data_IF_169834106696
#
_entry.id   IF_169834106696
#
_cell.length_a   1.000
_cell.length_b   1.000
_cell.length_c   1.000
_cell.angle_alpha   90.00
_cell.angle_beta   90.00
_cell.angle_gamma   90.00
#
_symmetry.space_group_name_H-M   'P 1'
#
loop_
_entity.id
_entity.type
_entity.pdbx_description
1 polymer ?
#
# COMPACT_ATOMS: atom_id res chain seq x y z
N UNK A 1 -1.81 -4.57 17.27
CA UNK A 1 -1.90 -4.53 15.75
C UNK A 1 -0.39 -4.04 15.43
N UNK A 2 0.34 -2.56 14.94
CA UNK A 2 1.16 -2.28 14.50
C UNK A 2 2.53 -2.91 15.81
N UNK A 3 2.10 -2.91 16.96
CA UNK A 3 2.98 -3.40 18.03
C UNK A 3 3.54 -5.12 17.84
N UNK A 4 2.73 -5.90 17.20
CA UNK A 4 3.26 -7.25 17.00
C UNK A 4 3.80 -7.53 15.73
N UNK A 5 3.58 -6.07 14.56
CA UNK A 5 4.12 -6.08 13.55
C UNK A 5 5.97 -6.05 14.21
N UNK A 6 6.47 -5.28 14.72
CA UNK A 6 8.15 -4.72 14.98
C UNK A 6 8.34 -6.48 15.65
N UNK A 7 7.57 -7.44 16.15
CA UNK A 7 8.33 -8.45 17.01
C UNK A 7 8.07 -9.42 16.18
N UNK A 8 7.33 -9.52 15.18
CA UNK A 8 6.58 -10.89 14.33
C UNK A 8 7.83 -11.50 13.57
N UNK A 9 7.96 -12.79 13.13
CA UNK A 9 8.94 -13.34 12.45
C UNK A 9 8.56 -12.54 11.03
N UNK A 10 7.47 -12.51 11.09
CA UNK A 10 6.78 -12.24 9.38
C UNK A 10 7.55 -11.29 8.66
N UNK A 11 7.75 -10.01 9.58
CA UNK A 11 8.15 -8.81 9.51
C UNK A 11 10.12 -9.37 8.93
N UNK A 12 10.87 -9.77 9.61
CA UNK A 12 11.66 -10.14 9.65
C UNK A 12 12.02 -11.05 8.57
N UNK A 13 10.96 -12.35 8.02
CA UNK A 13 11.43 -12.97 6.82
C UNK A 13 11.03 -11.67 5.44
N UNK A 14 10.09 -10.84 5.52
CA UNK A 14 10.03 -9.91 4.44
C UNK A 14 11.06 -9.19 4.12
N UNK A 15 12.22 -8.94 5.07
CA UNK A 15 13.11 -7.81 5.55
C UNK A 15 14.34 -8.66 4.20
N UNK A 16 14.42 -10.11 4.64
CA UNK A 16 15.42 -10.93 4.33
C UNK A 16 15.15 -10.86 3.06
N UNK A 17 13.64 -11.08 2.47
CA UNK A 17 13.52 -11.42 1.33
C UNK A 17 13.91 -10.41 0.38
N UNK A 18 13.50 -9.42 0.80
CA UNK A 18 13.80 -8.40 0.17
C UNK A 18 15.16 -7.49 0.04
N UNK A 19 16.16 -7.53 0.84
CA UNK A 19 17.54 -7.18 1.18
C UNK A 19 18.16 -7.54 0.19
N UNK A 20 18.91 -7.14 -0.86
CA UNK A 20 19.79 -7.03 -2.13
C UNK A 20 19.31 -7.68 -3.47
N UNK A 21 17.71 -7.08 -3.37
CA UNK A 21 16.67 -7.73 -4.45
C UNK A 21 16.61 -6.04 -5.14
N UNK A 22 17.06 -5.89 -6.29
CA UNK A 22 16.83 -4.72 -7.56
C UNK A 22 15.46 -3.69 -7.31
N UNK A 23 14.91 -2.95 -6.54
CA UNK A 23 13.31 -2.20 -6.56
C UNK A 23 13.21 -2.39 -7.56
N UNK A 24 13.52 -2.50 -9.13
CA UNK A 24 13.05 -1.96 -10.18
C UNK A 24 12.08 -3.48 -11.08
N UNK A 25 12.90 -4.42 -10.35
CA UNK A 25 12.12 -5.28 -10.76
C UNK A 25 11.16 -6.33 -9.80
N UNK A 26 10.03 -4.93 -10.16
CA UNK A 26 8.71 -5.01 -9.02
C UNK A 26 8.04 -6.50 -9.24
N UNK A 27 7.66 -7.08 -10.41
CA UNK A 27 6.95 -8.50 -10.87
C UNK A 27 8.08 -9.44 -10.12
N UNK A 28 9.02 -9.76 -10.43
CA UNK A 28 9.99 -10.19 -9.33
C UNK A 28 10.05 -10.44 -8.05
N UNK A 29 10.12 -9.66 -7.72
CA UNK A 29 9.70 -9.13 -6.15
C UNK A 29 8.54 -9.60 -5.42
N UNK A 30 7.50 -9.28 -6.47
CA UNK A 30 6.40 -9.49 -5.63
C UNK A 30 5.78 -10.68 -6.07
N UNK A 31 6.31 -11.47 -7.33
CA UNK A 31 6.56 -13.02 -7.35
C UNK A 31 7.06 -13.73 -6.48
N UNK A 32 8.05 -13.30 -5.99
CA UNK A 32 9.07 -14.01 -4.84
C UNK A 32 8.49 -13.85 -3.12
N UNK A 33 7.66 -13.25 -3.44
CA UNK A 33 6.89 -13.02 -2.01
C UNK A 33 5.51 -13.29 -1.84
N UNK A 34 4.75 -13.56 -2.84
CA UNK A 34 3.81 -14.13 -3.00
C UNK A 34 4.33 -15.84 -2.81
N UNK A 35 5.09 -15.97 -3.76
CA UNK A 35 5.22 -17.52 -3.55
C UNK A 35 5.82 -17.94 -2.23
N UNK A 36 6.85 -17.53 -1.44
CA UNK A 36 7.11 -17.72 -0.36
C UNK A 36 6.06 -17.35 0.83
N UNK A 37 5.29 -16.70 0.90
CA UNK A 37 4.16 -16.85 1.76
C UNK A 37 2.78 -17.23 1.64
N UNK A 38 2.13 -17.52 0.44
CA UNK A 38 0.90 -17.70 -0.22
C UNK A 38 1.38 -19.78 -0.03
N UNK A 39 2.62 -20.29 -0.57
CA UNK A 39 3.15 -21.68 -1.07
C UNK A 39 2.37 -22.60 0.56
N UNK A 40 2.27 -22.47 1.42
CA UNK A 40 1.85 -23.41 2.44
C UNK A 40 0.21 -23.00 2.63
N UNK A 41 -0.29 -22.51 1.98
CA UNK A 41 -1.97 -22.58 2.14
C UNK A 41 -2.25 -21.80 3.09
N UNK A 42 -1.01 -20.95 3.60
CA UNK A 42 -1.92 -19.10 4.29
C UNK A 42 -1.81 -18.22 3.63
N UNK A 43 -3.03 -17.90 2.68
CA UNK A 43 -3.05 -16.91 1.97
C UNK A 43 -4.03 -15.90 2.98
N UNK A 44 -3.50 -15.63 4.02
CA UNK A 44 -5.11 -14.85 4.73
C UNK A 44 -4.52 -12.66 4.12
N UNK A 45 -5.58 -12.64 4.57
CA UNK A 45 -5.98 -11.02 4.79
C UNK A 45 -4.50 -10.37 5.48
N UNK A 46 -3.66 -10.73 5.72
CA UNK A 46 -2.51 -10.19 6.84
C UNK A 46 -1.54 -9.95 5.59
N UNK A 47 -0.97 -11.25 5.03
CA UNK A 47 -0.07 -11.13 3.92
C UNK A 47 -0.36 -10.38 2.94
N UNK A 48 -1.28 -10.47 2.57
CA UNK A 48 -1.77 -9.83 1.27
C UNK A 48 -1.37 -8.36 1.66
N UNK A 49 -1.86 -7.60 2.89
CA UNK A 49 -1.99 -6.63 3.02
C UNK A 49 -0.25 -5.55 3.21
N UNK A 50 0.24 -6.65 3.62
CA UNK A 50 1.63 -6.17 3.88
C UNK A 50 2.20 -6.38 2.33
N UNK A 51 1.94 -7.42 1.40
CA UNK A 51 2.29 -7.61 0.09
C UNK A 51 2.16 -5.74 -0.93
N UNK A 52 0.90 -5.98 -0.61
CA UNK A 52 0.40 -4.61 -1.08
C UNK A 52 1.68 -3.58 -0.66
N UNK A 53 1.71 -3.28 0.54
CA UNK A 53 1.98 -2.23 1.36
C UNK A 53 4.01 -2.00 0.30
N UNK A 54 4.37 -3.39 0.45
CA UNK A 54 5.87 -3.19 -0.25
C UNK A 54 5.28 -2.63 -2.15
N UNK A 55 4.76 -3.51 -2.86
CA UNK A 55 4.25 -3.00 -4.11
C UNK A 55 4.32 -1.37 -4.30
N UNK A 56 3.39 -0.87 -3.20
CA UNK A 56 3.75 0.84 -3.37
C UNK A 56 4.52 1.16 -3.05
N UNK A 57 5.72 0.59 -2.44
CA UNK A 57 6.73 1.34 -1.89
C UNK A 57 7.57 1.35 -2.81
N UNK A 58 7.40 -0.20 -3.83
CA UNK A 58 8.55 -0.36 -5.14
C UNK A 58 8.30 0.66 -6.23
N UNK A 59 7.10 1.01 -6.18
CA UNK A 59 6.02 2.00 -7.47
C UNK A 59 6.80 3.25 -6.98
N UNK A 60 6.80 3.50 -5.68
CA UNK A 60 7.08 5.29 -5.68
C UNK A 60 8.81 5.20 -5.30
N UNK A 61 9.49 4.27 -5.05
CA UNK A 61 10.77 3.96 -5.60
C UNK A 61 11.03 4.19 -7.25
N UNK A 62 10.39 3.78 -7.85
CA UNK A 62 10.65 3.54 -9.50
C UNK A 62 10.20 5.37 -9.59
N UNK A 63 9.03 5.57 -9.70
CA UNK A 63 8.65 6.76 -10.03
C UNK A 63 9.53 7.37 -9.70
N UNK A 64 10.17 7.92 -8.31
CA UNK A 64 11.28 8.55 -8.22
C UNK A 64 12.42 8.35 -8.59
N UNK A 65 13.19 6.98 -9.19
CA UNK A 65 13.92 7.30 -10.44
C UNK A 65 13.75 7.42 -11.35
N UNK A 66 12.56 7.21 -12.00
CA UNK A 66 12.60 7.56 -13.39
C UNK A 66 11.80 9.18 -13.53
N UNK A 67 11.84 9.80 -12.54
CA UNK A 67 11.23 11.53 -12.34
C UNK A 67 10.32 11.76 -13.02
N UNK A 68 9.13 10.93 -12.74
CA UNK A 68 8.23 10.95 -13.47
C UNK A 68 6.96 10.36 -12.65
N UNK A 69 6.02 11.21 -12.31
CA UNK A 69 4.50 10.20 -11.40
C UNK A 69 4.25 9.01 -11.81
N UNK A 70 3.73 8.22 -10.79
CA UNK A 70 3.70 6.59 -11.15
C UNK A 70 2.33 6.39 -12.02
N UNK A 71 1.88 7.56 -12.74
CA UNK A 71 0.57 7.24 -13.88
C UNK A 71 0.99 7.19 -14.85
N UNK A 72 1.89 8.19 -15.20
CA UNK A 72 2.77 8.19 -16.55
C UNK A 72 3.72 6.84 -17.07
N UNK A 73 4.19 6.65 -15.86
CA UNK A 73 4.94 4.72 -16.04
C UNK A 73 4.02 3.68 -16.30
N UNK A 74 3.28 4.01 -16.04
CA UNK A 74 1.38 3.01 -15.85
C UNK A 74 0.59 3.22 -17.41
N UNK A 75 0.84 4.22 -18.42
CA UNK A 75 0.28 3.91 -19.63
C UNK A 75 -0.06 6.03 -19.74
N UNK A 76 -0.08 6.84 -18.82
CA UNK A 76 -0.66 8.04 -18.68
C UNK A 76 -2.03 8.69 -17.75
N UNK A 77 -2.43 9.92 -18.55
CA UNK A 77 -3.52 9.81 -18.06
C UNK A 77 -4.64 8.85 -18.96
N UNK A 78 -5.77 8.82 -17.98
CA UNK A 78 -7.37 7.44 -18.47
C UNK A 78 -7.84 9.43 -18.25
N UNK A 79 -8.33 9.87 -19.60
CA UNK A 79 -9.19 11.11 -19.83
C UNK A 79 -10.53 10.24 -19.48
N UNK A 80 -10.71 10.83 -17.92
CA UNK A 80 -12.25 11.15 -17.79
C UNK A 80 -12.18 10.51 -16.45
N UNK A 81 -11.47 10.79 -15.54
CA UNK A 81 -11.67 10.12 -13.91
C UNK A 81 -11.75 11.38 -13.26
N UNK A 82 -13.48 11.44 -13.46
CA UNK A 82 -14.26 12.41 -12.55
C UNK A 82 -14.02 12.17 -11.32
N UNK A 83 -13.22 12.51 -10.20
CA UNK A 83 -13.14 12.17 -9.08
C UNK A 83 -14.78 12.19 -8.11
N UNK A 84 -15.00 10.71 -8.03
CA UNK A 84 -16.44 10.82 -7.25
C UNK A 84 -15.99 11.30 -6.15
N UNK A 85 -16.62 12.19 -5.66
CA UNK A 85 -16.27 12.68 -4.05
C UNK A 85 -17.25 11.43 -3.46
N UNK A 86 -16.57 11.03 -3.15
CA UNK A 86 -16.86 9.73 -2.57
C UNK A 86 -17.13 10.63 -1.05
N UNK A 87 -18.54 11.31 -0.03
CA UNK A 87 -19.05 12.06 0.95
C UNK A 87 -17.91 10.93 2.18
N UNK A 88 -16.78 10.93 2.42
CA UNK A 88 -16.39 10.24 3.64
C UNK A 88 -16.14 11.34 5.02
N UNK A 89 -16.82 11.42 5.90
CA UNK A 89 -16.65 12.29 6.72
C UNK A 89 -16.98 13.55 6.93
N UNK A 90 -17.57 14.31 6.07
CA UNK A 90 -18.20 15.72 6.43
C UNK A 90 -19.53 16.25 7.05
N UNK A 91 -20.40 14.96 7.23
CA UNK A 91 -21.42 15.12 7.88
C UNK A 91 -21.68 15.02 9.42
N UNK A 92 -20.27 14.63 10.23
CA UNK A 92 -20.50 14.45 11.63
C UNK A 92 -19.62 15.60 12.29
N UNK A 93 -18.42 16.50 11.24
CA UNK A 93 -18.10 17.62 11.89
C UNK A 93 -19.24 18.82 12.22
N UNK A 94 -19.96 18.51 11.14
CA UNK A 94 -21.18 19.98 10.88
C UNK A 94 -22.12 19.37 12.03
N UNK A 95 -22.13 18.17 12.60
CA UNK A 95 -22.91 17.99 13.58
C UNK A 95 -22.84 18.40 14.88
N UNK A 96 -21.05 17.79 15.19
CA UNK A 96 -20.73 17.96 16.22
C UNK A 96 -20.31 19.64 16.65
N UNK A 97 -19.90 20.39 15.60
CA UNK A 97 -20.47 22.37 15.77
C UNK A 97 -21.30 22.65 15.83
N UNK A 98 -22.94 21.92 15.52
CA UNK A 98 -24.00 22.52 15.99
C UNK A 98 -24.27 22.38 17.48
N UNK A 99 -23.47 21.31 17.84
CA UNK A 99 -24.32 21.08 19.63
C UNK A 99 -23.34 22.01 20.62
N UNK A 100 -22.04 22.50 20.03
CA UNK A 100 -21.39 23.42 20.76
C UNK A 100 -21.48 24.40 20.51
N UNK A 101 -22.54 24.89 20.34
CA UNK A 101 -23.53 26.94 20.25
C UNK A 101 -24.66 26.81 21.44
N UNK A 102 -24.71 26.06 22.10
CA UNK A 102 -25.97 26.41 22.64
C UNK A 102 -25.04 25.83 24.41
N UNK A 103 -24.31 26.48 24.91
CA UNK A 103 -24.52 26.72 26.04
C UNK A 103 -23.63 27.73 26.42
#
# INVERSE_FOLDING_TARGET
>A
MLEFLKSSTVEQDFRETLLGENPEHIDRIWHKLYRRFTGGGGAGGFVTTMLSGVDIALWDIKGKSCGKPIYEILGGPLYGTRLKRTRMYRLEIRMLLRHNQKI
#
